data_IF_142659399282
#
_entry.id   IF_142659399282
#
_cell.length_a   1.000
_cell.length_b   1.000
_cell.length_c   1.000
_cell.angle_alpha   90.00
_cell.angle_beta   90.00
_cell.angle_gamma   90.00
#
_symmetry.space_group_name_H-M   'P 1'
#
loop_
_entity.id
_entity.type
_entity.pdbx_description
1 polymer ?
2 non-polymer ?
3 water ?
#
# COMPACT_ATOMS: atom_id res chain seq x y z
N UNK A 1 1.93 -19.99 3.70
CA UNK A 1 1.94 -18.51 3.37
C UNK A 1 2.34 -17.69 4.62
N UNK A 2 1.88 -16.44 4.70
CA UNK A 2 2.02 -15.56 5.89
C UNK A 2 0.68 -14.91 6.20
N UNK A 3 0.53 -14.39 7.41
CA UNK A 3 -0.72 -13.78 7.91
C UNK A 3 -0.51 -12.32 8.29
N UNK A 4 -1.60 -11.59 8.40
CA UNK A 4 -1.64 -10.17 8.84
C UNK A 4 -2.56 -10.11 10.05
N UNK A 5 -2.15 -9.34 11.07
CA UNK A 5 -2.93 -9.18 12.32
C UNK A 5 -3.04 -7.69 12.66
N UNK A 6 -4.28 -7.26 12.90
CA UNK A 6 -4.61 -5.88 13.32
C UNK A 6 -4.97 -5.91 14.80
N UNK A 7 -4.23 -5.14 15.61
CA UNK A 7 -4.45 -4.94 17.05
C UNK A 7 -5.48 -3.83 17.22
N UNK A 8 -6.67 -4.16 17.69
CA UNK A 8 -7.75 -3.20 18.04
C UNK A 8 -7.92 -2.18 16.92
N UNK A 9 -8.13 -2.61 15.65
CA UNK A 9 -8.39 -1.67 14.54
C UNK A 9 -9.56 -0.72 14.82
N UNK A 10 -9.42 0.56 14.50
CA UNK A 10 -10.35 1.64 14.97
C UNK A 10 -11.20 2.18 13.81
N UNK A 11 -10.66 2.19 12.60
CA UNK A 11 -11.26 2.91 11.45
C UNK A 11 -11.66 1.88 10.39
N UNK A 12 -12.94 1.88 10.04
CA UNK A 12 -13.56 0.77 9.27
C UNK A 12 -13.00 0.72 7.84
N UNK A 13 -13.01 1.81 7.05
CA UNK A 13 -12.56 1.74 5.65
C UNK A 13 -11.16 1.09 5.57
N UNK A 14 -10.28 1.34 6.55
CA UNK A 14 -8.90 0.78 6.57
C UNK A 14 -9.00 -0.74 6.59
N UNK A 15 -9.83 -1.28 7.47
CA UNK A 15 -9.98 -2.73 7.66
C UNK A 15 -10.66 -3.34 6.42
N UNK A 16 -11.58 -2.59 5.80
CA UNK A 16 -12.20 -3.02 4.53
C UNK A 16 -11.12 -3.16 3.47
N UNK A 17 -10.30 -2.13 3.34
CA UNK A 17 -9.15 -2.08 2.42
C UNK A 17 -8.24 -3.29 2.63
N UNK A 18 -7.97 -3.60 3.90
CA UNK A 18 -7.00 -4.64 4.30
C UNK A 18 -7.61 -6.02 4.05
N UNK A 19 -8.93 -6.18 4.15
CA UNK A 19 -9.55 -7.48 3.82
C UNK A 19 -9.37 -7.74 2.32
N UNK A 20 -9.60 -6.75 1.45
CA UNK A 20 -9.42 -6.94 -0.03
C UNK A 20 -7.95 -7.34 -0.24
N UNK A 21 -7.06 -6.66 0.45
CA UNK A 21 -5.59 -6.82 0.30
C UNK A 21 -5.16 -8.24 0.65
N UNK A 22 -5.67 -8.79 1.73
CA UNK A 22 -5.35 -10.16 2.17
C UNK A 22 -5.81 -11.15 1.09
N UNK A 23 -6.98 -10.92 0.49
CA UNK A 23 -7.48 -11.81 -0.58
C UNK A 23 -6.51 -11.69 -1.76
N UNK A 24 -6.03 -10.47 -2.03
CA UNK A 24 -5.21 -10.17 -3.23
C UNK A 24 -3.82 -10.84 -3.11
N UNK A 25 -3.27 -11.01 -1.92
CA UNK A 25 -1.93 -11.63 -1.72
C UNK A 25 -2.02 -12.96 -0.95
N UNK A 26 -3.24 -13.39 -0.61
CA UNK A 26 -3.54 -14.73 -0.07
C UNK A 26 -3.08 -14.95 1.37
N UNK A 27 -3.01 -13.88 2.15
CA UNK A 27 -2.71 -13.90 3.60
C UNK A 27 -4.02 -14.12 4.37
N UNK A 28 -3.95 -14.75 5.53
CA UNK A 28 -5.10 -14.74 6.46
C UNK A 28 -5.04 -13.44 7.28
N UNK A 29 -6.20 -12.94 7.69
CA UNK A 29 -6.33 -11.68 8.44
C UNK A 29 -6.85 -11.99 9.84
N UNK A 30 -6.15 -11.50 10.85
CA UNK A 30 -6.49 -11.65 12.28
C UNK A 30 -6.88 -10.28 12.82
N UNK A 31 -8.08 -10.17 13.37
CA UNK A 31 -8.57 -8.95 14.03
C UNK A 31 -8.63 -9.22 15.52
N UNK A 32 -7.88 -8.47 16.32
CA UNK A 32 -7.85 -8.66 17.78
C UNK A 32 -8.80 -7.64 18.38
N UNK A 33 -9.92 -8.12 18.97
CA UNK A 33 -10.94 -7.28 19.64
C UNK A 33 -10.36 -6.58 20.86
N UNK A 34 -10.94 -5.44 21.32
CA UNK A 34 -12.07 -4.79 20.65
C UNK A 34 -11.75 -3.92 19.42
N UNK A 35 -12.68 -3.90 18.46
CA UNK A 35 -12.70 -3.12 17.20
C UNK A 35 -13.39 -1.79 17.46
N UNK A 36 -13.16 -0.75 16.65
CA UNK A 36 -13.85 0.55 16.72
C UNK A 36 -15.09 0.58 15.83
N UNK A 37 -15.55 -0.59 15.40
CA UNK A 37 -16.63 -0.69 14.39
C UNK A 37 -17.25 -2.10 14.45
N UNK A 38 -18.44 -2.21 13.86
CA UNK A 38 -19.20 -3.47 13.66
C UNK A 38 -18.91 -3.94 12.23
N UNK A 39 -19.00 -5.24 11.95
CA UNK A 39 -18.94 -5.79 10.56
C UNK A 39 -20.36 -6.16 10.11
N UNK A 40 -21.29 -5.21 10.10
CA UNK A 40 -22.72 -5.41 9.69
C UNK A 40 -22.78 -5.66 8.17
N UNK A 41 -23.59 -6.63 7.72
CA UNK A 41 -23.73 -7.05 6.29
C UNK A 41 -23.89 -5.82 5.37
N UNK A 42 -24.59 -4.77 5.82
CA UNK A 42 -24.97 -3.59 4.98
C UNK A 42 -23.72 -2.69 4.72
N UNK A 43 -22.81 -2.57 5.70
CA UNK A 43 -21.52 -1.80 5.61
C UNK A 43 -20.52 -2.60 4.76
N UNK A 44 -20.48 -3.92 4.96
CA UNK A 44 -19.63 -4.91 4.22
C UNK A 44 -19.94 -4.88 2.71
N UNK A 45 -21.23 -4.84 2.34
CA UNK A 45 -21.72 -4.78 0.94
C UNK A 45 -21.40 -3.40 0.34
N UNK A 46 -21.62 -2.31 1.11
CA UNK A 46 -21.34 -0.91 0.70
C UNK A 46 -19.85 -0.76 0.33
N UNK A 47 -18.95 -1.50 1.01
CA UNK A 47 -17.49 -1.47 0.78
C UNK A 47 -17.04 -2.54 -0.24
N UNK A 48 -17.97 -3.16 -0.99
CA UNK A 48 -17.67 -4.06 -2.13
C UNK A 48 -17.14 -5.44 -1.72
N UNK A 49 -17.56 -5.95 -0.55
CA UNK A 49 -17.10 -7.25 0.00
C UNK A 49 -18.26 -8.24 0.11
N UNK A 50 -17.92 -9.51 0.36
CA UNK A 50 -18.85 -10.67 0.34
C UNK A 50 -18.43 -11.69 1.42
N UNK A 51 -19.12 -12.85 1.45
CA UNK A 51 -18.82 -14.07 2.26
C UNK A 51 -17.36 -14.53 2.06
N UNK A 52 -16.87 -14.55 0.82
CA UNK A 52 -15.59 -15.23 0.44
C UNK A 52 -14.42 -14.43 1.01
N UNK A 53 -14.47 -13.10 0.91
CA UNK A 53 -13.47 -12.17 1.49
C UNK A 53 -13.43 -12.33 3.02
N UNK A 54 -14.60 -12.56 3.64
CA UNK A 54 -14.75 -12.60 5.12
C UNK A 54 -14.45 -14.00 5.70
N UNK A 55 -14.12 -14.98 4.86
CA UNK A 55 -13.69 -16.34 5.29
C UNK A 55 -12.26 -16.26 5.82
N UNK A 56 -11.39 -15.51 5.13
CA UNK A 56 -9.98 -15.19 5.51
C UNK A 56 -9.91 -14.55 6.92
N UNK A 57 -11.01 -13.97 7.44
CA UNK A 57 -11.01 -13.15 8.70
C UNK A 57 -11.27 -14.03 9.91
N UNK A 58 -10.36 -14.04 10.87
CA UNK A 58 -10.52 -14.68 12.19
C UNK A 58 -10.46 -13.57 13.25
N UNK A 59 -11.44 -13.53 14.14
CA UNK A 59 -11.52 -12.60 15.30
C UNK A 59 -10.93 -13.30 16.53
N UNK A 60 -10.27 -12.56 17.42
CA UNK A 60 -9.71 -13.03 18.72
C UNK A 60 -10.18 -12.10 19.83
N UNK A 61 -10.42 -12.68 21.01
CA UNK A 61 -10.99 -12.00 22.20
C UNK A 61 -9.99 -10.95 22.69
N UNK A 62 -8.69 -11.25 22.60
CA UNK A 62 -7.58 -10.39 23.08
C UNK A 62 -6.24 -10.92 22.53
N UNK A 63 -5.14 -10.22 22.84
CA UNK A 63 -3.79 -10.55 22.31
C UNK A 63 -3.43 -12.00 22.66
N UNK A 64 -3.74 -12.42 23.89
CA UNK A 64 -3.30 -13.76 24.39
C UNK A 64 -4.13 -14.84 23.67
N UNK A 65 -5.40 -14.59 23.37
CA UNK A 65 -6.26 -15.52 22.58
C UNK A 65 -5.64 -15.71 21.19
N UNK A 66 -5.13 -14.62 20.62
CA UNK A 66 -4.45 -14.59 19.31
C UNK A 66 -3.19 -15.45 19.39
N UNK A 67 -2.38 -15.30 20.44
CA UNK A 67 -1.17 -16.15 20.62
C UNK A 67 -1.56 -17.62 20.82
N UNK A 68 -2.63 -17.89 21.57
CA UNK A 68 -3.04 -19.29 21.87
C UNK A 68 -3.37 -19.96 20.53
N UNK A 69 -4.11 -19.25 19.68
CA UNK A 69 -4.54 -19.70 18.33
C UNK A 69 -3.34 -20.11 17.49
N UNK A 70 -2.27 -19.32 17.54
CA UNK A 70 -1.09 -19.52 16.66
C UNK A 70 -0.29 -20.73 17.13
N UNK A 71 -0.11 -20.89 18.43
CA UNK A 71 0.70 -22.04 18.93
C UNK A 71 -0.11 -23.34 18.73
N UNK A 72 -1.45 -23.31 18.75
CA UNK A 72 -2.35 -24.48 18.51
C UNK A 72 -2.35 -24.87 17.01
N UNK A 73 -1.53 -24.23 16.19
CA UNK A 73 -1.57 -24.33 14.72
C UNK A 73 -0.20 -24.65 14.13
N UNK A 74 0.88 -24.29 14.82
CA UNK A 74 2.25 -24.61 14.37
C UNK A 74 3.27 -23.53 14.73
N UNK A 75 4.42 -23.58 14.05
CA UNK A 75 5.53 -22.59 14.19
C UNK A 75 5.02 -21.23 13.67
N UNK A 76 5.53 -20.15 14.24
CA UNK A 76 5.20 -18.75 13.85
C UNK A 76 6.22 -17.79 14.44
N UNK A 77 6.38 -16.66 13.79
CA UNK A 77 7.12 -15.49 14.31
C UNK A 77 6.18 -14.30 14.18
N UNK A 78 6.08 -13.45 15.19
CA UNK A 78 5.31 -12.19 15.08
C UNK A 78 6.28 -11.05 14.76
N UNK A 79 5.99 -10.28 13.71
CA UNK A 79 6.76 -9.07 13.34
C UNK A 79 5.88 -7.85 13.62
N UNK A 80 6.38 -6.90 14.40
CA UNK A 80 5.62 -5.70 14.78
C UNK A 80 6.05 -4.53 13.90
N UNK A 81 5.08 -3.89 13.22
CA UNK A 81 5.27 -2.61 12.49
C UNK A 81 5.23 -1.48 13.52
N UNK A 82 6.35 -0.77 13.64
CA UNK A 82 6.53 0.27 14.68
C UNK A 82 7.55 1.32 14.23
N UNK A 83 7.41 2.54 14.77
CA UNK A 83 8.39 3.62 14.57
C UNK A 83 9.49 3.47 15.61
N UNK A 84 9.31 2.58 16.59
CA UNK A 84 10.16 2.52 17.80
C UNK A 84 11.32 1.52 17.63
N UNK A 85 11.93 1.48 16.44
CA UNK A 85 13.04 0.55 16.12
C UNK A 85 13.89 1.15 14.98
N UNK A 86 15.01 0.52 14.67
CA UNK A 86 16.00 1.00 13.67
C UNK A 86 15.93 0.14 12.40
N UNK A 87 15.41 -1.10 12.50
CA UNK A 87 15.35 -2.09 11.41
C UNK A 87 14.24 -1.80 10.38
N UNK A 88 14.63 -1.79 9.10
CA UNK A 88 13.70 -1.66 7.93
C UNK A 88 12.99 -2.99 7.66
N UNK A 89 11.81 -2.90 7.05
CA UNK A 89 10.98 -4.05 6.60
C UNK A 89 11.78 -4.92 5.63
N UNK A 90 12.70 -4.33 4.86
CA UNK A 90 13.53 -5.02 3.84
C UNK A 90 14.63 -5.87 4.49
N UNK A 91 15.04 -5.53 5.72
CA UNK A 91 16.27 -6.09 6.33
C UNK A 91 15.92 -7.36 7.08
N UNK A 92 14.63 -7.61 7.34
CA UNK A 92 14.16 -8.87 7.95
C UNK A 92 14.09 -9.94 6.86
N UNK A 93 14.49 -11.17 7.19
CA UNK A 93 14.37 -12.37 6.33
C UNK A 93 13.01 -13.03 6.68
N UNK A 94 11.98 -12.84 5.86
CA UNK A 94 10.61 -13.37 6.12
C UNK A 94 10.59 -14.84 5.74
N UNK A 95 9.63 -15.58 6.29
CA UNK A 95 9.48 -17.01 5.95
C UNK A 95 8.04 -17.43 6.21
N UNK A 96 7.61 -18.45 5.47
CA UNK A 96 6.29 -19.12 5.64
C UNK A 96 6.03 -19.23 7.16
N UNK A 97 4.82 -18.85 7.60
CA UNK A 97 4.34 -18.96 9.00
C UNK A 97 4.44 -17.66 9.78
N UNK A 98 5.16 -16.66 9.26
CA UNK A 98 5.33 -15.33 9.91
C UNK A 98 3.98 -14.61 9.95
N UNK A 99 3.83 -13.72 10.94
CA UNK A 99 2.61 -12.90 11.17
C UNK A 99 3.02 -11.42 11.24
N UNK A 100 2.42 -10.58 10.40
CA UNK A 100 2.71 -9.14 10.35
C UNK A 100 1.67 -8.40 11.20
N UNK A 101 2.09 -7.88 12.34
CA UNK A 101 1.24 -7.28 13.39
C UNK A 101 1.26 -5.77 13.28
N UNK A 102 0.07 -5.15 13.29
CA UNK A 102 -0.12 -3.69 13.08
C UNK A 102 -0.94 -3.14 14.24
N UNK A 103 -0.59 -1.94 14.70
CA UNK A 103 -1.25 -1.28 15.83
C UNK A 103 -2.45 -0.47 15.34
N UNK A 104 -3.31 -0.04 16.27
CA UNK A 104 -4.42 0.83 15.94
C UNK A 104 -3.91 2.19 15.44
N UNK A 105 -4.66 2.78 14.50
CA UNK A 105 -4.33 4.00 13.71
C UNK A 105 -4.06 5.18 14.67
N UNK A 106 -4.78 5.22 15.79
CA UNK A 106 -4.95 6.41 16.66
C UNK A 106 -4.11 6.27 17.93
N UNK A 107 -3.33 5.17 18.05
CA UNK A 107 -2.72 4.79 19.34
C UNK A 107 -1.37 4.11 19.14
N UNK A 108 -1.24 3.28 18.10
CA UNK A 108 -0.07 2.39 17.91
C UNK A 108 -0.11 1.20 18.86
N UNK A 109 0.77 0.22 18.62
CA UNK A 109 0.86 -1.03 19.44
C UNK A 109 1.25 -0.67 20.87
N UNK A 110 0.72 -1.40 21.86
CA UNK A 110 1.15 -1.23 23.25
C UNK A 110 2.67 -1.49 23.38
N UNK A 111 3.35 -0.70 24.21
CA UNK A 111 4.80 -0.83 24.53
C UNK A 111 5.12 -2.30 24.85
N UNK A 112 4.29 -2.95 25.67
CA UNK A 112 4.48 -4.32 26.23
C UNK A 112 4.58 -5.33 25.10
N UNK A 113 3.70 -5.21 24.10
CA UNK A 113 3.59 -6.15 22.94
C UNK A 113 4.88 -6.05 22.11
N UNK A 114 5.27 -4.83 21.71
CA UNK A 114 6.54 -4.57 20.96
C UNK A 114 7.72 -5.11 21.76
N UNK A 115 7.72 -4.92 23.09
CA UNK A 115 8.86 -5.28 23.96
C UNK A 115 8.92 -6.79 24.12
N UNK A 116 7.78 -7.48 23.93
CA UNK A 116 7.70 -8.95 24.07
C UNK A 116 8.52 -9.62 22.96
N UNK A 117 8.86 -8.90 21.90
CA UNK A 117 9.51 -9.47 20.69
C UNK A 117 10.95 -8.98 20.62
N UNK A 118 11.89 -9.80 20.10
CA UNK A 118 13.27 -9.34 19.88
C UNK A 118 13.42 -8.27 18.81
N UNK A 119 14.51 -7.50 18.86
CA UNK A 119 14.86 -6.40 17.93
C UNK A 119 14.60 -6.83 16.47
N UNK A 120 15.06 -8.01 16.07
CA UNK A 120 15.01 -8.48 14.66
C UNK A 120 13.56 -8.57 14.16
N UNK A 121 12.56 -8.70 15.05
CA UNK A 121 11.12 -8.90 14.74
C UNK A 121 10.33 -7.60 14.91
N UNK A 122 11.03 -6.49 15.06
CA UNK A 122 10.43 -5.14 15.07
C UNK A 122 10.88 -4.42 13.80
N UNK A 123 9.94 -3.84 13.04
CA UNK A 123 10.28 -3.32 11.69
C UNK A 123 9.55 -2.01 11.48
N UNK A 124 10.25 -1.07 10.84
CA UNK A 124 9.75 0.26 10.45
C UNK A 124 9.86 0.38 8.93
N UNK A 125 8.88 0.99 8.30
CA UNK A 125 8.99 1.37 6.86
C UNK A 125 9.84 2.64 6.79
N UNK A 126 10.87 2.69 5.92
CA UNK A 126 11.61 3.91 5.69
C UNK A 126 10.67 5.11 5.47
N UNK A 127 11.07 6.28 5.94
CA UNK A 127 10.32 7.55 5.84
C UNK A 127 11.31 8.67 5.56
N UNK A 128 10.97 9.57 4.62
CA UNK A 128 11.59 10.90 4.49
C UNK A 128 11.37 11.62 5.82
N UNK A 129 12.27 12.56 6.19
CA UNK A 129 12.09 13.38 7.37
C UNK A 129 10.77 14.15 7.43
N UNK A 130 10.19 14.25 8.63
CA UNK A 130 9.12 15.23 8.95
C UNK A 130 7.97 15.03 7.93
N UNK A 131 7.54 13.77 7.75
CA UNK A 131 6.41 13.38 6.87
C UNK A 131 5.25 12.85 7.74
N UNK A 132 4.01 13.22 7.38
CA UNK A 132 2.78 12.62 7.95
C UNK A 132 2.90 11.08 7.85
N UNK A 133 2.37 10.36 8.84
CA UNK A 133 2.27 8.87 8.82
C UNK A 133 1.45 8.38 7.60
N UNK A 134 1.77 7.16 7.13
CA UNK A 134 1.09 6.45 6.00
C UNK A 134 -0.30 6.04 6.47
N UNK A 135 -1.25 5.93 5.54
CA UNK A 135 -2.51 5.19 5.82
C UNK A 135 -2.15 3.77 6.23
N UNK A 136 -2.85 3.23 7.22
CA UNK A 136 -2.61 1.85 7.74
C UNK A 136 -2.61 0.82 6.59
N UNK A 137 -3.57 0.84 5.67
CA UNK A 137 -3.67 -0.13 4.55
C UNK A 137 -2.39 -0.09 3.73
N UNK A 138 -1.89 1.10 3.44
CA UNK A 138 -0.66 1.28 2.62
C UNK A 138 0.53 0.67 3.37
N UNK A 139 0.63 0.87 4.67
CA UNK A 139 1.71 0.28 5.50
C UNK A 139 1.63 -1.25 5.44
N UNK A 140 0.42 -1.79 5.50
CA UNK A 140 0.21 -3.26 5.45
C UNK A 140 0.63 -3.74 4.06
N UNK A 141 0.23 -3.02 3.01
CA UNK A 141 0.55 -3.31 1.60
C UNK A 141 2.07 -3.39 1.42
N UNK A 142 2.80 -2.37 1.88
CA UNK A 142 4.27 -2.25 1.73
C UNK A 142 4.90 -3.47 2.40
N UNK A 143 4.56 -3.71 3.65
CA UNK A 143 5.31 -4.75 4.38
C UNK A 143 4.89 -6.13 3.83
N UNK A 144 3.60 -6.32 3.56
CA UNK A 144 3.04 -7.59 2.99
C UNK A 144 3.74 -7.89 1.66
N UNK A 145 3.96 -6.89 0.80
CA UNK A 145 4.51 -7.16 -0.55
C UNK A 145 6.01 -7.30 -0.48
N UNK A 146 6.66 -6.90 0.61
CA UNK A 146 8.10 -7.19 0.78
C UNK A 146 8.23 -8.65 1.22
N UNK A 147 7.46 -9.09 2.21
CA UNK A 147 7.43 -10.49 2.67
C UNK A 147 7.13 -11.40 1.47
N UNK A 148 6.12 -11.05 0.67
CA UNK A 148 5.72 -11.87 -0.49
C UNK A 148 6.88 -11.92 -1.48
N UNK A 149 7.59 -10.81 -1.68
CA UNK A 149 8.69 -10.76 -2.69
C UNK A 149 9.76 -11.78 -2.29
N UNK A 150 10.13 -11.77 -1.01
CA UNK A 150 11.18 -12.63 -0.41
C UNK A 150 10.76 -14.09 -0.55
N UNK A 151 9.45 -14.38 -0.61
CA UNK A 151 8.90 -15.73 -0.84
C UNK A 151 8.62 -15.95 -2.34
N UNK A 152 9.29 -15.22 -3.23
CA UNK A 152 9.18 -15.31 -4.70
C UNK A 152 7.75 -15.25 -5.19
N UNK A 153 6.84 -14.62 -4.45
CA UNK A 153 5.39 -14.44 -4.78
C UNK A 153 4.75 -15.82 -4.96
N UNK A 154 5.11 -16.80 -4.12
CA UNK A 154 4.47 -18.14 -4.08
C UNK A 154 2.95 -17.95 -4.16
N UNK A 155 2.33 -18.56 -5.18
CA UNK A 155 0.87 -18.73 -5.27
C UNK A 155 0.14 -17.68 -6.09
N UNK A 156 0.88 -16.73 -6.68
CA UNK A 156 0.37 -15.63 -7.54
C UNK A 156 -0.16 -16.24 -8.85
N UNK A 157 -0.96 -15.52 -9.62
CA UNK A 157 -1.48 -16.01 -10.93
C UNK A 157 -0.29 -16.45 -11.79
N UNK A 158 -0.30 -17.70 -12.26
CA UNK A 158 0.72 -18.30 -13.15
C UNK A 158 2.03 -18.66 -12.47
N UNK A 159 1.98 -19.19 -11.23
CA UNK A 159 3.12 -19.56 -10.33
C UNK A 159 2.80 -20.90 -9.66
N UNK B 1 12.98 12.76 -6.68
CA UNK B 1 13.77 11.68 -7.42
C UNK B 1 12.91 10.82 -8.41
N UNK B 2 11.71 10.31 -8.07
CA UNK B 2 10.72 9.79 -9.06
C UNK B 2 9.34 10.37 -8.73
N UNK B 3 8.43 10.34 -9.68
CA UNK B 3 7.07 10.95 -9.57
C UNK B 3 5.99 9.89 -9.73
N UNK B 4 4.82 10.22 -9.22
CA UNK B 4 3.61 9.37 -9.29
C UNK B 4 2.55 10.19 -10.00
N UNK B 5 1.80 9.56 -10.91
CA UNK B 5 0.78 10.22 -11.73
C UNK B 5 -0.49 9.39 -11.71
N UNK B 6 -1.60 10.03 -11.35
CA UNK B 6 -2.96 9.43 -11.34
C UNK B 6 -3.72 9.96 -12.53
N UNK B 7 -4.16 9.08 -13.43
CA UNK B 7 -5.04 9.36 -14.59
C UNK B 7 -6.49 9.35 -14.07
N UNK B 8 -7.13 10.51 -14.09
CA UNK B 8 -8.56 10.72 -13.75
C UNK B 8 -8.92 9.97 -12.46
N UNK B 9 -8.21 10.20 -11.35
CA UNK B 9 -8.60 9.62 -10.06
C UNK B 9 -10.04 9.99 -9.65
N UNK B 10 -10.77 9.03 -9.10
CA UNK B 10 -12.24 9.10 -8.90
C UNK B 10 -12.58 9.23 -7.41
N UNK B 11 -11.78 8.64 -6.50
CA UNK B 11 -12.18 8.45 -5.08
C UNK B 11 -11.22 9.22 -4.18
N UNK B 12 -11.72 10.13 -3.34
CA UNK B 12 -10.88 11.14 -2.65
C UNK B 12 -9.97 10.50 -1.61
N UNK B 13 -10.49 9.67 -0.66
CA UNK B 13 -9.63 8.99 0.31
C UNK B 13 -8.38 8.36 -0.35
N UNK B 14 -8.51 7.76 -1.55
CA UNK B 14 -7.36 7.13 -2.25
C UNK B 14 -6.29 8.20 -2.49
N UNK B 15 -6.70 9.35 -2.97
CA UNK B 15 -5.75 10.43 -3.34
C UNK B 15 -5.15 11.04 -2.06
N UNK B 16 -5.93 11.08 -0.98
CA UNK B 16 -5.42 11.42 0.35
C UNK B 16 -4.30 10.49 0.77
N UNK B 17 -4.55 9.19 0.68
CA UNK B 17 -3.58 8.12 1.04
C UNK B 17 -2.32 8.28 0.21
N UNK B 18 -2.48 8.61 -1.07
CA UNK B 18 -1.34 8.71 -2.03
C UNK B 18 -0.54 9.99 -1.75
N UNK B 19 -1.19 11.06 -1.30
CA UNK B 19 -0.44 12.29 -0.92
C UNK B 19 0.45 11.99 0.27
N UNK B 20 -0.06 11.29 1.30
CA UNK B 20 0.76 10.92 2.49
C UNK B 20 1.94 10.12 1.96
N UNK B 21 1.65 9.17 1.09
CA UNK B 21 2.66 8.22 0.57
C UNK B 21 3.78 8.95 -0.17
N UNK B 22 3.45 9.92 -1.01
CA UNK B 22 4.44 10.70 -1.79
C UNK B 22 5.32 11.48 -0.80
N UNK B 23 4.76 12.00 0.29
CA UNK B 23 5.56 12.73 1.30
C UNK B 23 6.54 11.73 1.91
N UNK B 24 6.06 10.52 2.17
CA UNK B 24 6.85 9.49 2.88
C UNK B 24 8.04 9.03 2.04
N UNK B 25 7.92 8.97 0.70
CA UNK B 25 8.99 8.47 -0.20
C UNK B 25 9.55 9.60 -1.08
N UNK B 26 9.03 10.82 -0.93
CA UNK B 26 9.59 12.04 -1.52
C UNK B 26 9.31 12.18 -3.00
N UNK B 27 8.22 11.60 -3.48
CA UNK B 27 7.79 11.68 -4.89
C UNK B 27 6.91 12.92 -5.08
N UNK B 28 6.92 13.48 -6.28
CA UNK B 28 5.93 14.50 -6.68
C UNK B 28 4.70 13.73 -7.19
N UNK B 29 3.52 14.34 -7.09
CA UNK B 29 2.24 13.69 -7.45
C UNK B 29 1.62 14.51 -8.57
N UNK B 30 1.22 13.83 -9.66
CA UNK B 30 0.56 14.43 -10.84
C UNK B 30 -0.87 13.93 -10.90
N UNK B 31 -1.85 14.83 -10.91
CA UNK B 31 -3.27 14.49 -11.05
C UNK B 31 -3.71 14.98 -12.43
N UNK B 32 -4.13 14.05 -13.29
CA UNK B 32 -4.56 14.37 -14.67
C UNK B 32 -6.08 14.49 -14.65
N UNK B 33 -6.60 15.71 -14.87
CA UNK B 33 -8.06 16.04 -14.88
C UNK B 33 -8.78 15.26 -15.99
N UNK B 34 -10.11 15.01 -15.87
CA UNK B 34 -10.91 15.38 -14.70
C UNK B 34 -10.82 14.44 -13.49
N UNK B 35 -10.93 15.03 -12.30
CA UNK B 35 -10.94 14.34 -10.98
C UNK B 35 -12.39 14.07 -10.61
N UNK B 36 -12.66 13.07 -9.76
CA UNK B 36 -14.01 12.77 -9.23
C UNK B 36 -14.29 13.51 -7.92
N UNK B 37 -13.47 14.51 -7.62
CA UNK B 37 -13.51 15.21 -6.31
C UNK B 37 -12.79 16.57 -6.44
N UNK B 38 -13.02 17.43 -5.45
CA UNK B 38 -12.29 18.72 -5.27
C UNK B 38 -11.20 18.48 -4.23
N UNK B 39 -10.14 19.29 -4.23
CA UNK B 39 -9.24 19.41 -3.06
C UNK B 39 -9.72 20.59 -2.19
N UNK B 40 -10.97 20.54 -1.70
CA UNK B 40 -11.59 21.60 -0.87
C UNK B 40 -10.94 21.51 0.52
N UNK B 41 -10.57 22.65 1.12
CA UNK B 41 -9.73 22.73 2.35
C UNK B 41 -10.40 21.91 3.47
N UNK B 42 -11.74 21.87 3.52
CA UNK B 42 -12.54 21.25 4.62
C UNK B 42 -12.46 19.71 4.53
N UNK B 43 -12.41 19.11 3.33
CA UNK B 43 -12.29 17.65 3.10
C UNK B 43 -10.84 17.22 3.35
N UNK B 44 -9.88 18.05 2.90
CA UNK B 44 -8.39 17.89 3.08
C UNK B 44 -8.05 17.86 4.58
N UNK B 45 -8.64 18.75 5.39
CA UNK B 45 -8.41 18.85 6.86
C UNK B 45 -9.10 17.70 7.58
N UNK B 46 -10.31 17.28 7.15
CA UNK B 46 -11.07 16.13 7.73
C UNK B 46 -10.20 14.85 7.59
N UNK B 47 -9.38 14.75 6.54
CA UNK B 47 -8.46 13.61 6.30
C UNK B 47 -7.05 13.86 6.88
N UNK B 48 -6.87 14.86 7.75
CA UNK B 48 -5.66 15.04 8.57
C UNK B 48 -4.51 15.73 7.83
N UNK B 49 -4.82 16.50 6.79
CA UNK B 49 -3.83 17.22 5.93
C UNK B 49 -4.10 18.73 6.00
N UNK B 50 -3.32 19.51 5.23
CA UNK B 50 -3.59 20.95 4.96
C UNK B 50 -2.96 21.35 3.62
N UNK B 51 -3.03 22.64 3.27
CA UNK B 51 -2.58 23.25 1.98
C UNK B 51 -1.09 22.95 1.70
N UNK B 52 -0.23 22.88 2.72
CA UNK B 52 1.23 22.61 2.58
C UNK B 52 1.44 21.17 2.06
N UNK B 53 0.62 20.21 2.47
CA UNK B 53 0.67 18.80 1.97
C UNK B 53 0.42 18.74 0.46
N UNK B 54 -0.36 19.68 -0.08
CA UNK B 54 -0.71 19.77 -1.52
C UNK B 54 0.33 20.57 -2.33
N UNK B 55 1.54 20.83 -1.83
CA UNK B 55 2.61 21.52 -2.58
C UNK B 55 3.21 20.59 -3.67
N UNK B 56 3.47 19.33 -3.32
CA UNK B 56 4.00 18.32 -4.28
C UNK B 56 3.00 18.02 -5.41
N UNK B 57 1.73 18.49 -5.31
CA UNK B 57 0.63 18.14 -6.26
C UNK B 57 0.61 19.13 -7.42
N UNK B 58 0.69 18.60 -8.63
CA UNK B 58 0.57 19.35 -9.89
C UNK B 58 -0.65 18.79 -10.64
N UNK B 59 -1.55 19.65 -11.09
CA UNK B 59 -2.73 19.28 -11.91
C UNK B 59 -2.41 19.52 -13.37
N UNK B 60 -2.96 18.70 -14.27
CA UNK B 60 -2.85 18.78 -15.74
C UNK B 60 -4.26 18.69 -16.34
N UNK B 61 -4.51 19.42 -17.44
CA UNK B 61 -5.85 19.54 -18.08
C UNK B 61 -6.21 18.16 -18.67
N UNK B 62 -5.22 17.41 -19.16
CA UNK B 62 -5.42 16.07 -19.79
C UNK B 62 -4.10 15.33 -19.96
N UNK B 63 -4.13 14.11 -20.48
CA UNK B 63 -2.93 13.24 -20.58
C UNK B 63 -1.86 13.97 -21.41
N UNK B 64 -2.26 14.63 -22.49
CA UNK B 64 -1.30 15.24 -23.43
C UNK B 64 -0.63 16.45 -22.75
N UNK B 65 -1.37 17.18 -21.92
CA UNK B 65 -0.84 18.31 -21.13
C UNK B 65 0.27 17.77 -20.21
N UNK B 66 0.00 16.62 -19.61
CA UNK B 66 0.93 15.92 -18.69
C UNK B 66 2.19 15.53 -19.47
N UNK B 67 2.05 14.99 -20.67
CA UNK B 67 3.23 14.65 -21.52
C UNK B 67 4.03 15.92 -21.86
N UNK B 68 3.33 17.01 -22.23
CA UNK B 68 4.00 18.26 -22.67
C UNK B 68 4.85 18.76 -21.49
N UNK B 69 4.27 18.73 -20.27
CA UNK B 69 4.90 19.15 -19.00
C UNK B 69 6.23 18.43 -18.77
N UNK B 70 6.24 17.12 -18.99
CA UNK B 70 7.43 16.27 -18.70
C UNK B 70 8.54 16.57 -19.72
N UNK B 71 8.19 16.67 -21.00
CA UNK B 71 9.15 16.99 -22.10
C UNK B 71 9.84 18.32 -21.81
N UNK B 72 9.05 19.32 -21.40
CA UNK B 72 9.55 20.72 -21.24
C UNK B 72 10.25 20.86 -19.89
N UNK B 73 10.59 19.76 -19.22
CA UNK B 73 11.11 19.76 -17.84
C UNK B 73 12.44 19.01 -17.79
N UNK B 74 12.64 17.96 -18.59
CA UNK B 74 13.83 17.10 -18.42
C UNK B 74 13.59 15.68 -18.88
N UNK B 75 14.60 14.83 -18.72
CA UNK B 75 14.58 13.39 -19.11
C UNK B 75 13.57 12.66 -18.21
N UNK B 76 12.90 11.64 -18.75
CA UNK B 76 11.84 10.87 -18.05
C UNK B 76 11.54 9.57 -18.79
N UNK B 77 11.05 8.60 -18.03
CA UNK B 77 10.51 7.32 -18.50
C UNK B 77 9.13 7.21 -17.87
N UNK B 78 8.08 6.90 -18.63
CA UNK B 78 6.76 6.60 -18.00
C UNK B 78 6.66 5.08 -17.86
N UNK B 79 6.29 4.61 -16.68
CA UNK B 79 5.87 3.22 -16.41
C UNK B 79 4.35 3.19 -16.24
N UNK B 80 3.69 2.34 -17.03
CA UNK B 80 2.23 2.11 -16.99
C UNK B 80 1.99 0.95 -16.04
N UNK B 81 1.34 1.27 -14.93
CA UNK B 81 1.07 0.31 -13.84
C UNK B 81 -0.29 -0.27 -14.13
N UNK B 82 -0.35 -1.54 -14.50
CA UNK B 82 -1.59 -2.17 -15.00
C UNK B 82 -1.57 -3.68 -14.72
N UNK B 83 -2.75 -4.27 -14.65
CA UNK B 83 -2.96 -5.73 -14.48
C UNK B 83 -2.76 -6.38 -15.85
N UNK B 84 -2.86 -5.59 -16.91
CA UNK B 84 -3.00 -6.05 -18.32
C UNK B 84 -1.62 -6.17 -18.98
N UNK B 85 -0.66 -6.73 -18.25
CA UNK B 85 0.68 -7.04 -18.75
C UNK B 85 1.30 -8.14 -17.88
N UNK B 86 2.43 -8.67 -18.33
CA UNK B 86 3.06 -9.93 -17.84
C UNK B 86 4.25 -9.60 -16.90
N UNK B 87 4.92 -8.47 -17.10
CA UNK B 87 6.11 -8.05 -16.35
C UNK B 87 5.82 -7.54 -14.95
N UNK B 88 6.55 -8.02 -13.93
CA UNK B 88 6.36 -7.62 -12.50
C UNK B 88 7.04 -6.28 -12.23
N UNK B 89 6.54 -5.57 -11.21
CA UNK B 89 7.12 -4.31 -10.66
C UNK B 89 8.57 -4.55 -10.19
N UNK B 90 8.90 -5.76 -9.74
CA UNK B 90 10.28 -6.08 -9.24
C UNK B 90 11.25 -6.34 -10.40
N UNK B 91 10.79 -6.57 -11.64
CA UNK B 91 11.69 -6.93 -12.76
C UNK B 91 12.15 -5.67 -13.47
N UNK B 92 11.54 -4.53 -13.21
CA UNK B 92 11.98 -3.25 -13.82
C UNK B 92 13.15 -2.67 -13.01
N UNK B 93 14.15 -2.11 -13.69
CA UNK B 93 15.29 -1.40 -13.05
C UNK B 93 14.90 0.10 -13.00
N UNK B 94 14.50 0.62 -11.84
CA UNK B 94 13.97 2.02 -11.71
C UNK B 94 15.14 3.00 -11.65
N UNK B 95 14.90 4.27 -11.92
CA UNK B 95 15.98 5.28 -11.85
C UNK B 95 15.38 6.69 -11.69
N UNK B 96 16.16 7.60 -11.09
CA UNK B 96 15.87 9.06 -11.00
C UNK B 96 15.19 9.48 -12.32
N UNK B 97 14.05 10.18 -12.23
CA UNK B 97 13.32 10.81 -13.35
C UNK B 97 12.14 9.98 -13.84
N UNK B 98 11.99 8.74 -13.34
CA UNK B 98 10.89 7.85 -13.73
C UNK B 98 9.56 8.42 -13.26
N UNK B 99 8.48 8.07 -13.96
CA UNK B 99 7.08 8.44 -13.60
C UNK B 99 6.24 7.15 -13.54
N UNK B 100 5.63 6.90 -12.40
CA UNK B 100 4.73 5.74 -12.22
C UNK B 100 3.30 6.21 -12.47
N UNK B 101 2.70 5.74 -13.57
CA UNK B 101 1.37 6.18 -14.03
C UNK B 101 0.32 5.14 -13.63
N UNK B 102 -0.77 5.58 -13.03
CA UNK B 102 -1.84 4.71 -12.48
C UNK B 102 -3.18 5.11 -13.09
N UNK B 103 -4.01 4.10 -13.29
CA UNK B 103 -5.33 4.25 -13.92
C UNK B 103 -6.40 4.58 -12.90
N UNK B 104 -7.56 5.06 -13.40
CA UNK B 104 -8.71 5.34 -12.53
C UNK B 104 -9.28 4.04 -11.98
N UNK B 105 -9.84 4.13 -10.78
CA UNK B 105 -10.30 3.02 -9.91
C UNK B 105 -11.22 2.06 -10.66
N UNK B 106 -12.04 2.58 -11.57
CA UNK B 106 -13.15 1.84 -12.21
C UNK B 106 -12.74 1.29 -13.57
N UNK B 107 -12.40 2.15 -14.53
CA UNK B 107 -12.14 1.74 -15.94
C UNK B 107 -10.68 1.26 -16.07
N UNK B 108 -9.75 1.66 -15.19
CA UNK B 108 -8.32 1.37 -15.38
C UNK B 108 -7.73 2.22 -16.49
N UNK B 109 -6.43 2.08 -16.81
CA UNK B 109 -5.83 2.93 -17.87
C UNK B 109 -6.41 2.58 -19.24
N UNK B 110 -6.61 3.59 -20.10
CA UNK B 110 -7.01 3.33 -21.47
C UNK B 110 -5.96 2.45 -22.20
N UNK B 111 -6.43 1.51 -23.03
CA UNK B 111 -5.59 0.56 -23.80
C UNK B 111 -4.54 1.34 -24.60
N UNK B 112 -4.93 2.47 -25.22
CA UNK B 112 -4.05 3.32 -26.08
C UNK B 112 -2.80 3.78 -25.33
N UNK B 113 -2.98 4.22 -24.07
CA UNK B 113 -1.91 4.79 -23.19
C UNK B 113 -0.89 3.68 -22.90
N UNK B 114 -1.38 2.53 -22.43
CA UNK B 114 -0.54 1.34 -22.12
C UNK B 114 0.21 0.95 -23.38
N UNK B 115 -0.45 0.96 -24.53
CA UNK B 115 0.13 0.46 -25.80
C UNK B 115 1.14 1.49 -26.34
N UNK B 116 1.06 2.74 -25.91
CA UNK B 116 2.01 3.80 -26.33
C UNK B 116 3.40 3.51 -25.76
N UNK B 117 3.51 2.64 -24.76
CA UNK B 117 4.79 2.35 -24.07
C UNK B 117 5.23 0.95 -24.37
N UNK B 118 6.55 0.66 -24.44
CA UNK B 118 7.05 -0.71 -24.64
C UNK B 118 6.75 -1.63 -23.46
N UNK B 119 6.77 -2.95 -23.70
CA UNK B 119 6.59 -4.03 -22.68
C UNK B 119 7.41 -3.72 -21.43
N UNK B 120 8.67 -3.34 -21.61
CA UNK B 120 9.66 -3.13 -20.52
C UNK B 120 9.18 -2.06 -19.53
N UNK B 121 8.29 -1.13 -19.95
CA UNK B 121 7.81 0.03 -19.14
C UNK B 121 6.33 -0.19 -18.78
N UNK B 122 5.87 -1.43 -18.81
CA UNK B 122 4.53 -1.82 -18.31
C UNK B 122 4.73 -2.79 -17.14
N UNK B 123 4.05 -2.59 -16.01
CA UNK B 123 4.33 -3.39 -14.79
C UNK B 123 3.04 -3.74 -14.07
N UNK B 124 2.98 -4.98 -13.62
CA UNK B 124 1.87 -5.61 -12.89
C UNK B 124 2.39 -6.05 -11.52
N UNK B 125 1.65 -5.71 -10.46
CA UNK B 125 1.90 -6.30 -9.13
C UNK B 125 1.32 -7.71 -9.13
N UNK B 126 2.11 -8.74 -8.76
CA UNK B 126 1.57 -10.09 -8.68
C UNK B 126 0.31 -10.08 -7.80
N UNK B 127 -0.64 -10.96 -8.11
CA UNK B 127 -1.93 -11.12 -7.40
C UNK B 127 -2.33 -12.60 -7.41
N UNK B 128 -3.05 -13.04 -6.38
CA UNK B 128 -3.67 -14.39 -6.28
C UNK B 128 -4.54 -14.60 -7.52
N UNK B 129 -4.75 -15.87 -7.91
CA UNK B 129 -5.40 -16.19 -9.17
C UNK B 129 -6.83 -15.62 -9.29
N UNK B 130 -7.63 -15.61 -8.20
CA UNK B 130 -9.07 -15.27 -8.28
C UNK B 130 -9.26 -13.78 -7.96
N UNK B 131 -8.28 -12.91 -8.27
CA UNK B 131 -8.24 -11.47 -7.89
C UNK B 131 -8.31 -10.60 -9.14
N UNK B 132 -9.14 -9.54 -9.12
CA UNK B 132 -9.35 -8.62 -10.28
C UNK B 132 -8.30 -7.48 -10.24
N UNK B 133 -8.04 -6.88 -9.07
CA UNK B 133 -7.18 -5.64 -8.96
C UNK B 133 -6.97 -5.20 -7.49
N UNK B 134 -5.85 -4.50 -7.25
CA UNK B 134 -5.55 -3.85 -5.94
C UNK B 134 -6.29 -2.52 -5.85
N UNK B 135 -6.63 -2.11 -4.62
CA UNK B 135 -7.00 -0.71 -4.32
C UNK B 135 -5.89 0.21 -4.87
N UNK B 136 -6.30 1.34 -5.45
CA UNK B 136 -5.39 2.29 -6.12
C UNK B 136 -4.20 2.68 -5.20
N UNK B 137 -4.47 3.10 -3.96
CA UNK B 137 -3.38 3.66 -3.14
C UNK B 137 -2.45 2.52 -2.71
N UNK B 138 -2.96 1.31 -2.55
CA UNK B 138 -2.14 0.11 -2.22
C UNK B 138 -1.18 -0.14 -3.39
N UNK B 139 -1.68 -0.10 -4.62
CA UNK B 139 -0.85 -0.28 -5.84
C UNK B 139 0.26 0.78 -5.86
N UNK B 140 -0.09 2.03 -5.56
CA UNK B 140 0.90 3.13 -5.58
C UNK B 140 1.94 2.87 -4.50
N UNK B 141 1.50 2.48 -3.31
CA UNK B 141 2.38 2.20 -2.15
C UNK B 141 3.41 1.11 -2.51
N UNK B 142 2.91 -0.02 -3.01
CA UNK B 142 3.75 -1.19 -3.38
C UNK B 142 4.78 -0.75 -4.42
N UNK B 143 4.32 -0.13 -5.51
CA UNK B 143 5.25 0.14 -6.64
C UNK B 143 6.21 1.23 -6.22
N UNK B 144 5.73 2.26 -5.53
CA UNK B 144 6.58 3.38 -5.05
C UNK B 144 7.69 2.83 -4.14
N UNK B 145 7.37 1.89 -3.27
CA UNK B 145 8.35 1.39 -2.29
C UNK B 145 9.26 0.34 -2.91
N UNK B 146 8.92 -0.20 -4.08
CA UNK B 146 9.87 -1.07 -4.82
C UNK B 146 10.88 -0.17 -5.53
N UNK B 147 10.43 0.87 -6.21
CA UNK B 147 11.34 1.86 -6.84
C UNK B 147 12.27 2.45 -5.77
N UNK B 148 11.74 2.85 -4.62
CA UNK B 148 12.56 3.47 -3.57
C UNK B 148 13.58 2.43 -3.08
N UNK B 149 13.21 1.15 -2.98
CA UNK B 149 14.14 0.12 -2.45
C UNK B 149 15.36 0.05 -3.37
N UNK B 150 15.09 -0.02 -4.68
CA UNK B 150 16.09 -0.13 -5.77
C UNK B 150 17.00 1.11 -5.78
N UNK B 151 16.52 2.26 -5.29
CA UNK B 151 17.29 3.52 -5.13
C UNK B 151 17.84 3.61 -3.71
N UNK B 152 18.01 2.47 -3.03
CA UNK B 152 18.59 2.34 -1.68
C UNK B 152 17.93 3.23 -0.64
N UNK B 153 16.68 3.64 -0.85
CA UNK B 153 15.90 4.51 0.05
C UNK B 153 16.64 5.85 0.23
N UNK B 154 17.24 6.37 -0.83
CA UNK B 154 17.87 7.73 -0.86
C UNK B 154 16.96 8.71 -0.11
N UNK B 155 17.50 9.31 0.95
CA UNK B 155 16.95 10.50 1.64
C UNK B 155 16.12 10.15 2.86
N UNK B 156 16.13 8.90 3.33
CA UNK B 156 15.32 8.41 4.48
C UNK B 156 15.95 8.73 5.85
N UNK B 157 15.12 8.91 6.87
CA UNK B 157 15.53 9.24 8.28
C UNK B 157 16.53 8.16 8.73
N UNK B 158 17.75 8.56 9.12
CA UNK B 158 18.77 7.71 9.77
C UNK B 158 19.52 6.79 8.79
N UNK B 159 19.36 7.01 7.48
CA UNK B 159 19.79 6.11 6.38
C UNK B 159 20.62 6.88 5.34
X LIG C 1 -11.13 -2.12 -11.33
X LIG C 1 -10.43 -1.98 -12.63
X LIG C 1 -8.91 -1.80 -12.43
X LIG C 1 -8.51 -0.40 -11.92
X LIG C 1 -7.57 -0.38 -10.34
X LIG C 1 -10.70 -3.21 -13.51
X LIG C 1 -11.79 -3.82 -13.53
X LIG C 1 -9.80 -3.64 -14.24
X LIG C 1 -6.73 1.23 -10.40
X LIG C 1 -5.27 1.24 -10.85
X LIG C 1 -4.44 0.60 -9.87
X LIG C 1 -4.95 0.47 -12.13
X LIG C 1 -5.36 1.11 -13.34
X LIG C 1 -3.43 0.34 -11.99
X LIG C 1 -2.74 1.49 -12.41
X LIG C 1 -3.30 0.06 -10.50
X LIG C 1 -3.27 -1.36 -10.21
X LIG C 1 -4.24 -2.15 -9.63
X LIG C 1 -3.90 -3.41 -9.49
X LIG C 1 -2.64 -3.46 -10.06
X LIG C 1 -1.72 -4.53 -10.24
X LIG C 1 -1.96 -5.78 -9.85
X LIG C 1 -0.54 -4.24 -10.86
X LIG C 1 -0.30 -2.97 -11.21
X LIG C 1 -1.05 -1.87 -11.05
X LIG C 1 -2.23 -2.20 -10.48
#
# INVERSE_FOLDING_TARGET
>A
MFDIALYEPEIAPNTGNIIRLCANCGANLHLIEPLGFDLEEKKVRRAGLDYHDLARVTRHKNYQAFLDYLEQRGEYRIFACTTKTTGHHVDAQYRQGDVLLFGPETRGLPMEVIESLPMSQRIRIPMMPDARSLNLSNAVAIIAFEAWRQLGFQGAKGHHHHHHG
>B
MFDIALYEPEIAPNTGNIIRLCANCGANLHLIEPLGFDLEEKKVRRAGLDYHDLARVTRHKNYQAFLDYLEQRGEYRIFACTTKTTGHHVDAQYRQGDVLLFGPETRGLPMEVIESLPMSQRIRIPMMPDARSLNLSNAVAIIAFEAWRQLGFQGAKGHHHHHHG
>C hetero
1 SAH N CA CB CG SD C O OXT C5' C4' O4' C3' O3' C2' O2' C1' N9 C8 N7 C5 C6 N6 N1 C2 N3 C4
#
